data_IF_629711327454
#
_entry.id   IF_629711327454
#
_cell.length_a   1.000
_cell.length_b   1.000
_cell.length_c   1.000
_cell.angle_alpha   90.00
_cell.angle_beta   90.00
_cell.angle_gamma   90.00
#
_symmetry.space_group_name_H-M   'P 1'
#
loop_
_entity.id
_entity.type
_entity.pdbx_description
1 polymer ?
#
# COMPACT_ATOMS: atom_id res chain seq x y z
N UNK A 1 79.27 12.04 4.36
CA UNK A 1 79.21 11.11 5.23
C UNK A 1 77.82 11.52 5.80
N UNK A 2 77.40 10.38 5.80
CA UNK A 2 76.12 10.36 6.42
C UNK A 2 74.85 11.32 6.67
N UNK A 3 74.02 11.55 6.47
CA UNK A 3 72.46 10.70 6.54
C UNK A 3 71.72 11.52 7.40
N UNK A 4 70.59 11.92 7.10
CA UNK A 4 68.93 11.70 7.68
C UNK A 4 68.83 12.54 8.52
N UNK A 5 67.45 13.37 8.71
CA UNK A 5 66.30 13.25 9.00
C UNK A 5 65.26 14.14 9.27
N UNK A 6 64.30 14.19 8.98
CA UNK A 6 63.08 14.02 8.52
C UNK A 6 62.24 15.15 8.24
N UNK A 7 61.58 14.62 6.55
CA UNK A 7 60.40 15.28 6.00
C UNK A 7 59.82 14.30 6.84
N UNK A 8 58.41 14.92 6.89
CA UNK A 8 57.13 14.17 6.57
C UNK A 8 56.71 14.48 8.24
N UNK A 9 55.69 15.93 8.11
CA UNK A 9 54.79 15.82 9.23
C UNK A 9 53.95 14.95 8.99
N UNK A 10 53.82 13.90 9.78
CA UNK A 10 52.20 12.65 9.40
C UNK A 10 50.94 13.92 9.70
N UNK A 11 50.69 14.69 8.35
CA UNK A 11 49.59 14.72 8.43
C UNK A 11 48.47 13.60 8.16
N UNK A 12 47.92 12.50 9.34
CA UNK A 12 47.22 11.57 10.04
C UNK A 12 45.73 12.10 9.21
N UNK A 13 45.49 12.47 7.96
CA UNK A 13 43.83 11.92 7.12
C UNK A 13 43.22 10.94 8.07
N UNK A 14 42.64 11.04 8.87
CA UNK A 14 41.15 10.47 9.40
C UNK A 14 40.60 10.36 8.41
N UNK A 15 40.49 9.51 7.75
CA UNK A 15 39.41 8.68 7.14
C UNK A 15 38.81 7.66 8.27
N UNK A 16 37.53 9.11 8.31
CA UNK A 16 36.35 8.21 9.27
C UNK A 16 35.56 8.49 8.07
N UNK A 17 35.51 7.28 7.63
CA UNK A 17 34.62 6.28 6.69
C UNK A 17 33.08 6.59 6.89
N UNK A 18 32.67 7.29 6.74
CA UNK A 18 31.00 7.35 7.00
C UNK A 18 30.09 6.79 6.03
N UNK A 19 30.36 5.35 6.62
CA UNK A 19 29.37 4.39 5.93
C UNK A 19 27.93 4.78 6.59
N UNK A 20 27.24 5.42 5.58
CA UNK A 20 25.99 5.67 5.59
C UNK A 20 25.30 4.83 5.59
N UNK A 21 24.57 3.78 6.18
CA UNK A 21 23.96 2.91 6.58
C UNK A 21 22.49 3.52 6.34
N UNK A 22 22.16 3.82 5.02
CA UNK A 22 20.72 4.22 4.01
C UNK A 22 20.12 3.03 5.07
N UNK A 23 18.92 3.26 6.04
CA UNK A 23 18.23 2.30 6.87
C UNK A 23 17.45 2.68 6.18
N UNK A 24 16.74 2.05 5.44
CA UNK A 24 15.34 2.31 4.34
C UNK A 24 14.13 1.87 5.60
N UNK A 25 13.47 2.53 6.54
CA UNK A 25 12.71 2.67 7.41
C UNK A 25 11.75 1.89 6.50
N UNK A 26 11.56 0.47 6.43
CA UNK A 26 10.08 -0.01 5.82
C UNK A 26 8.88 0.37 6.46
N UNK A 27 8.41 1.34 5.77
CA UNK A 27 6.96 1.73 6.50
C UNK A 27 6.15 1.03 5.72
N UNK A 28 5.75 0.61 6.91
CA UNK A 28 4.21 -0.66 6.44
C UNK A 28 3.07 0.26 6.63
N UNK A 29 2.52 0.34 5.40
CA UNK A 29 0.96 0.98 5.31
C UNK A 29 0.12 1.01 6.31
N UNK A 30 -0.96 1.34 6.24
CA UNK A 30 -1.59 1.75 7.32
C UNK A 30 -2.98 1.25 6.39
N UNK A 31 -3.68 0.26 6.79
CA UNK A 31 -4.82 -0.22 6.44
C UNK A 31 -6.21 0.43 6.80
N UNK A 32 -6.99 1.10 6.64
CA UNK A 32 -8.60 1.55 7.18
C UNK A 32 -9.69 0.51 7.03
N UNK A 33 -10.07 0.38 7.97
CA UNK A 33 -11.65 -0.44 7.90
C UNK A 33 -12.83 0.03 8.40
N UNK A 34 -12.51 1.79 7.75
CA UNK A 34 -13.93 2.84 7.66
C UNK A 34 -13.37 4.06 6.93
N UNK A 35 -14.95 3.51 5.77
CA UNK A 35 -14.76 4.95 4.80
C UNK A 35 -14.67 5.89 5.83
N UNK A 36 -14.79 5.96 6.87
CA UNK A 36 -14.57 7.80 7.35
C UNK A 36 -13.60 8.04 7.78
N UNK A 37 -12.89 7.18 8.81
CA UNK A 37 -10.99 7.15 8.83
C UNK A 37 -10.90 7.09 7.15
N UNK A 38 -10.93 6.54 6.19
CA UNK A 38 -10.26 6.53 5.35
C UNK A 38 -10.48 8.28 4.19
N UNK A 39 -12.10 8.23 4.43
CA UNK A 39 -11.95 9.67 3.80
C UNK A 39 -11.34 11.04 4.85
N UNK A 40 -11.15 11.05 5.92
CA UNK A 40 -10.72 11.93 6.72
C UNK A 40 -9.41 12.00 6.16
N UNK A 41 -8.64 10.55 6.41
CA UNK A 41 -7.21 10.87 5.56
C UNK A 41 -7.01 11.31 4.63
N UNK A 42 -7.73 10.42 4.12
CA UNK A 42 -7.72 11.04 1.85
C UNK A 42 -7.79 12.72 2.02
N UNK A 43 -8.77 13.16 2.58
CA UNK A 43 -9.21 14.66 2.83
C UNK A 43 -7.65 15.47 3.27
N UNK A 44 -7.30 14.74 4.38
CA UNK A 44 -5.82 15.60 5.23
C UNK A 44 -4.93 15.60 4.12
N UNK A 45 -4.72 14.30 3.17
CA UNK A 45 -3.38 14.28 2.67
C UNK A 45 -3.45 14.36 1.52
N UNK A 46 -4.79 14.68 0.60
CA UNK A 46 -5.19 14.78 -0.65
C UNK A 46 -4.29 13.56 -1.78
N UNK A 47 -5.02 12.74 -1.19
CA UNK A 47 -4.94 11.08 -1.76
C UNK A 47 -6.13 10.55 -1.98
N UNK A 48 -6.18 9.82 -3.53
CA UNK A 48 -7.47 9.06 -3.47
C UNK A 48 -7.35 7.94 -2.64
N UNK A 49 -8.67 7.07 -2.68
CA UNK A 49 -8.85 5.83 -1.47
C UNK A 49 -8.83 4.91 -2.88
N UNK A 50 -8.10 3.78 -2.52
CA UNK A 50 -8.37 2.31 -2.79
C UNK A 50 -8.79 2.02 -2.08
N UNK A 51 -10.43 1.51 -2.50
CA UNK A 51 -11.60 0.47 -1.49
C UNK A 51 -11.10 -0.80 -2.47
N UNK A 52 -10.25 -1.74 -1.36
CA UNK A 52 -10.68 -3.21 -1.27
C UNK A 52 -11.86 -4.24 -1.15
N UNK A 53 -12.69 -4.38 -1.74
CA UNK A 53 -13.50 -6.01 -1.13
C UNK A 53 -12.72 -7.02 -1.73
N UNK A 54 -12.33 -7.54 -0.45
CA UNK A 54 -11.96 -8.86 -0.47
C UNK A 54 -12.58 -9.65 0.04
N UNK A 55 -11.89 -11.24 -0.29
CA UNK A 55 -12.62 -12.41 0.50
C UNK A 55 -11.06 -13.22 0.74
N UNK A 56 -10.70 -12.78 2.08
CA UNK A 56 -9.20 -13.27 2.96
C UNK A 56 -9.07 -14.67 3.13
N UNK A 57 -10.13 -15.56 2.85
CA UNK A 57 -9.87 -16.73 3.21
C UNK A 57 -10.25 -17.85 1.94
N UNK A 58 -11.05 -17.08 1.14
CA UNK A 58 -11.87 -18.41 0.28
C UNK A 58 -11.89 -17.47 -1.36
N UNK A 59 -11.10 -16.54 -1.59
CA UNK A 59 -11.24 -16.09 -2.56
C UNK A 59 -9.41 -15.96 -3.26
N UNK A 60 -8.84 -17.10 -4.20
CA UNK A 60 -8.10 -17.40 -4.44
C UNK A 60 -7.38 -16.54 -5.02
N UNK A 61 -7.62 -15.45 -5.78
CA UNK A 61 -7.06 -14.22 -6.66
C UNK A 61 -6.99 -13.27 -5.66
N UNK A 62 -8.27 -13.12 -4.48
CA UNK A 62 -7.60 -11.78 -3.30
C UNK A 62 -6.15 -12.16 -2.43
N UNK A 63 -6.44 -13.62 -2.31
CA UNK A 63 -4.87 -14.07 -1.54
C UNK A 63 -3.79 -13.64 -2.28
N UNK A 64 -4.16 -13.75 -3.88
CA UNK A 64 -2.53 -13.75 -4.72
C UNK A 64 -2.32 -12.88 -4.30
N UNK A 65 -3.07 -11.73 -4.82
CA UNK A 65 -2.99 -10.14 -4.84
C UNK A 65 -2.80 -9.43 -3.54
N UNK A 66 -2.73 -9.90 -2.29
CA UNK A 66 -2.13 -9.92 -0.89
C UNK A 66 -1.11 -10.08 -0.89
N UNK A 67 -0.53 -11.32 -1.27
CA UNK A 67 1.10 -11.76 -1.46
C UNK A 67 2.12 -11.56 -2.35
N UNK A 68 1.23 -10.81 -3.19
CA UNK A 68 1.99 -10.30 -4.71
C UNK A 68 2.52 -9.02 -4.72
N UNK A 69 1.03 -8.33 -4.49
CA UNK A 69 1.47 -6.87 -4.21
C UNK A 69 1.65 -6.38 -2.90
N UNK A 70 -0.06 -6.48 -2.15
CA UNK A 70 0.20 -5.64 -0.75
C UNK A 70 0.87 -5.76 -0.02
N UNK A 71 1.70 -7.37 -0.12
CA UNK A 71 2.42 -7.42 0.83
C UNK A 71 4.25 -6.88 0.53
N UNK A 72 4.34 -6.51 -0.64
CA UNK A 72 5.41 -5.97 -0.71
C UNK A 72 5.85 -4.85 -0.89
N UNK A 73 7.35 -4.73 -0.65
CA UNK A 73 8.08 -3.62 -0.07
C UNK A 73 7.88 -2.00 -1.03
N UNK A 74 7.45 -2.79 -2.46
CA UNK A 74 7.56 -2.10 -3.33
C UNK A 74 6.07 -1.40 -3.61
N UNK A 75 5.04 -1.94 -3.07
CA UNK A 75 3.93 -1.47 -3.21
C UNK A 75 3.17 -0.49 -2.07
N UNK A 76 4.08 -1.45 -0.92
CA UNK A 76 3.60 -0.07 0.45
C UNK A 76 4.77 0.96 0.25
N UNK A 77 5.78 1.30 0.17
CA UNK A 77 6.05 2.47 -0.11
C UNK A 77 5.47 3.20 -1.07
N UNK A 78 4.99 2.88 -2.53
CA UNK A 78 4.05 3.57 -3.62
C UNK A 78 2.73 3.79 -2.49
N UNK A 79 2.23 3.51 -2.21
CA UNK A 79 0.82 3.63 -1.38
C UNK A 79 0.82 4.51 -0.14
N UNK A 80 1.74 4.62 0.70
CA UNK A 80 2.34 5.84 1.45
C UNK A 80 1.96 6.64 0.82
N UNK A 81 2.55 7.22 -0.32
CA UNK A 81 3.04 8.61 -0.80
C UNK A 81 1.17 8.57 -1.98
N UNK A 82 0.86 7.42 -2.38
CA UNK A 82 0.04 7.82 -3.40
C UNK A 82 -1.52 7.41 -2.86
N UNK A 83 -1.86 6.61 -1.80
CA UNK A 83 -3.11 6.31 -1.53
C UNK A 83 -3.48 6.17 -0.20
N UNK A 84 -5.18 6.57 0.17
CA UNK A 84 -5.49 5.89 1.30
C UNK A 84 -5.54 4.62 1.15
N UNK A 85 -5.47 3.49 1.87
CA UNK A 85 -5.94 2.17 2.26
C UNK A 85 -6.90 2.21 2.60
N UNK A 86 -8.14 1.08 1.81
CA UNK A 86 -9.35 0.71 2.85
C UNK A 86 -9.79 -0.82 2.11
N UNK A 87 -9.41 -1.76 3.23
CA UNK A 87 -10.15 -3.16 3.07
C UNK A 87 -11.46 -3.49 3.76
N UNK A 88 -12.37 -4.14 2.94
CA UNK A 88 -13.63 -4.53 3.03
C UNK A 88 -12.91 -5.97 2.87
N UNK A 89 -13.28 -6.53 4.30
CA UNK A 89 -12.96 -7.91 3.99
C UNK A 89 -14.61 -8.53 4.07
N UNK A 90 -14.76 -9.81 3.91
CA UNK A 90 -15.39 -10.43 3.76
C UNK A 90 -15.26 -12.27 3.81
N UNK A 91 -14.60 -12.30 4.91
CA UNK A 91 -14.18 -13.64 5.32
C UNK A 91 -15.08 -14.82 5.23
N UNK A 92 -15.31 -15.98 5.14
CA UNK A 92 -16.34 -16.90 4.97
C UNK A 92 -16.10 -18.03 6.24
N UNK A 93 -14.69 -18.40 6.44
CA UNK A 93 -14.68 -19.61 7.54
C UNK A 93 -15.12 -18.89 8.96
N UNK A 94 -15.72 -19.88 9.44
CA UNK A 94 -15.97 -19.46 11.11
C UNK A 94 -15.28 -18.59 12.20
N UNK A 95 -13.98 -19.52 11.54
CA UNK A 95 -12.25 -18.63 12.92
C UNK A 95 -12.45 -17.73 11.95
N UNK A 96 -12.78 -16.70 10.93
CA UNK A 96 -12.20 -15.44 10.79
C UNK A 96 -13.50 -14.33 10.41
N UNK A 97 -14.47 -14.73 10.88
CA UNK A 97 -15.55 -14.11 11.07
C UNK A 97 -15.31 -12.57 11.86
N UNK A 98 -15.94 -11.64 11.24
CA UNK A 98 -15.75 -10.39 11.70
C UNK A 98 -16.88 -10.36 13.03
N UNK A 99 -16.57 -9.20 13.52
CA UNK A 99 -17.57 -8.78 14.30
C UNK A 99 -18.85 -8.30 13.55
N UNK A 100 -20.08 -8.31 14.25
CA UNK A 100 -21.65 -8.43 13.13
C UNK A 100 -21.67 -6.81 13.09
N UNK A 101 -20.92 -6.24 13.72
CA UNK A 101 -21.15 -4.21 13.41
C UNK A 101 -19.89 -4.11 12.03
N UNK A 102 -18.95 -4.77 11.88
CA UNK A 102 -18.30 -4.56 10.70
C UNK A 102 -18.66 -5.36 9.61
N UNK A 103 -19.08 -6.68 9.85
CA UNK A 103 -19.61 -7.34 8.77
C UNK A 103 -20.81 -6.48 8.03
N UNK A 104 -21.56 -6.15 8.68
CA UNK A 104 -22.70 -5.46 8.82
C UNK A 104 -22.49 -3.71 7.78
N UNK A 105 -21.44 -3.45 8.39
CA UNK A 105 -20.55 -2.11 7.89
C UNK A 105 -20.06 -2.56 6.39
N UNK A 106 -19.33 -3.43 6.17
CA UNK A 106 -18.89 -4.25 4.97
C UNK A 106 -20.23 -4.64 3.73
N UNK A 107 -20.85 -4.59 4.35
CA UNK A 107 -21.73 -5.06 3.31
C UNK A 107 -22.69 -3.98 3.30
N UNK A 108 -22.66 -2.74 3.65
CA UNK A 108 -23.01 -1.50 3.05
C UNK A 108 -22.84 -1.19 2.08
N UNK A 109 -21.33 -0.43 2.20
CA UNK A 109 -20.50 -0.42 1.39
C UNK A 109 -20.42 -1.22 0.10
N UNK A 110 -20.49 -2.38 0.05
CA UNK A 110 -20.79 -3.21 -1.06
C UNK A 110 -21.93 -3.09 -1.55
N UNK A 111 -22.98 -2.70 -0.97
CA UNK A 111 -24.02 -2.43 -1.64
C UNK A 111 -24.20 -0.65 -2.96
N UNK A 112 -23.40 -0.14 -2.26
CA UNK A 112 -22.90 1.05 -2.71
C UNK A 112 -21.71 0.74 -3.92
N UNK A 113 -20.77 -0.22 -3.68
CA UNK A 113 -19.82 0.41 -4.64
C UNK A 113 -19.29 -1.22 -5.10
N UNK A 114 -19.74 -2.61 -4.90
CA UNK A 114 -19.91 -4.06 -5.36
C UNK A 114 -21.10 -4.52 -5.20
N UNK A 115 -22.22 -3.98 -5.75
CA UNK A 115 -23.67 -4.73 -6.08
C UNK A 115 -22.92 -6.04 -6.78
N UNK A 116 -22.48 -6.42 -7.61
CA UNK A 116 -22.10 -7.59 -8.15
C UNK A 116 -21.52 -8.43 -7.11
N UNK A 117 -21.24 -7.87 -6.47
CA UNK A 117 -20.56 -9.20 -5.31
C UNK A 117 -18.82 -9.90 -5.86
N UNK A 118 -17.90 -9.00 -6.43
CA UNK A 118 -17.26 -9.30 -7.28
C UNK A 118 -16.13 -9.10 -6.14
N UNK A 119 -14.69 -10.40 -6.15
CA UNK A 119 -13.50 -10.81 -4.98
C UNK A 119 -12.66 -11.20 -6.48
N UNK A 120 -11.48 -10.11 -6.35
CA UNK A 120 -10.94 -8.91 -5.38
C UNK A 120 -11.95 -8.02 -6.43
N UNK A 121 -12.69 -6.94 -5.84
CA UNK A 121 -12.76 -5.74 -6.49
C UNK A 121 -12.23 -3.88 -5.76
N UNK A 122 -11.45 -3.65 -6.74
CA UNK A 122 -11.13 -3.03 -6.23
C UNK A 122 -11.51 -1.39 -7.41
N UNK A 123 -11.85 -0.72 -6.08
CA UNK A 123 -12.34 1.02 -6.26
C UNK A 123 -11.45 2.15 -5.82
N UNK A 124 -11.17 2.86 -7.01
CA UNK A 124 -10.48 4.09 -6.82
C UNK A 124 -11.66 5.03 -6.62
N UNK A 125 -11.39 5.91 -5.12
CA UNK A 125 -12.44 7.07 -5.15
C UNK A 125 -11.59 8.26 -5.02
N UNK A 126 -12.01 9.55 -5.14
CA UNK A 126 -11.37 10.86 -4.41
C UNK A 126 -11.89 10.80 -3.37
N UNK A 127 -11.41 11.24 -2.41
CA UNK A 127 -11.98 11.88 -0.99
C UNK A 127 -13.23 12.08 -0.86
N UNK A 128 -13.99 12.67 -1.71
CA UNK A 128 -15.62 12.37 -1.88
C UNK A 128 -16.37 11.34 -1.80
N UNK A 129 -15.67 10.41 -2.23
CA UNK A 129 -16.47 9.12 -2.74
C UNK A 129 -16.53 8.97 -4.42
N UNK A 130 -16.20 10.07 -5.42
CA UNK A 130 -16.42 10.10 -6.65
C UNK A 130 -15.56 8.47 -7.03
N UNK A 131 -16.21 7.53 -7.48
CA UNK A 131 -15.28 6.53 -8.55
C UNK A 131 -14.76 7.09 -9.42
N UNK A 132 -13.27 7.08 -9.86
CA UNK A 132 -12.26 7.29 -10.83
C UNK A 132 -11.97 6.34 -11.57
N UNK A 133 -12.24 5.03 -11.11
CA UNK A 133 -11.44 3.39 -11.64
C UNK A 133 -11.99 2.60 -10.76
N UNK A 134 -12.21 1.46 -11.42
CA UNK A 134 -12.57 0.09 -10.94
C UNK A 134 -11.72 -0.89 -11.78
N UNK A 135 -11.02 -1.90 -10.50
CA UNK A 135 -10.64 -3.10 -11.26
C UNK A 135 -10.35 -3.80 -10.42
N UNK A 136 -9.63 -5.23 -10.48
CA UNK A 136 -9.61 -6.29 -9.94
C UNK A 136 -7.84 -7.16 -9.86
N UNK A 137 -7.76 -8.40 -9.95
CA UNK A 137 -6.42 -8.86 -10.01
C UNK A 137 -5.51 -8.50 -11.14
N UNK A 138 -4.57 -8.64 -11.30
CA UNK A 138 -3.92 -8.12 -12.28
C UNK A 138 -2.42 -8.75 -12.38
N UNK A 139 -2.24 -10.00 -12.77
CA UNK A 139 -1.06 -10.79 -12.66
C UNK A 139 0.18 -9.95 -13.49
N UNK A 140 1.10 -9.96 -12.80
CA UNK A 140 2.56 -9.65 -12.71
C UNK A 140 3.64 -8.64 -12.07
N UNK A 141 3.04 -8.75 -10.97
CA UNK A 141 3.76 -8.26 -9.43
C UNK A 141 3.66 -6.64 -9.21
N UNK A 142 4.19 -5.78 -8.24
CA UNK A 142 4.10 -4.77 -7.46
C UNK A 142 3.78 -3.51 -8.73
N UNK A 143 4.90 -3.70 -9.35
CA UNK A 143 5.61 -2.81 -10.18
C UNK A 143 4.56 -2.50 -11.47
N UNK A 144 4.13 -3.93 -11.80
CA UNK A 144 3.11 -3.95 -13.22
C UNK A 144 1.60 -3.05 -12.23
N UNK A 145 1.28 -3.54 -11.48
CA UNK A 145 -0.12 -3.26 -10.49
C UNK A 145 0.06 -1.89 -10.44
N UNK A 146 0.84 -0.96 -9.43
CA UNK A 146 1.59 -0.21 -9.63
C UNK A 146 1.10 0.79 -10.60
N UNK A 147 1.65 0.47 -12.10
CA UNK A 147 1.48 1.35 -13.04
C UNK A 147 0.09 0.90 -13.98
N UNK A 148 -0.58 0.42 -13.88
CA UNK A 148 -2.48 -0.26 -14.14
C UNK A 148 -3.18 0.87 -12.96
N UNK A 149 -2.66 0.88 -11.75
CA UNK A 149 -3.67 2.05 -10.72
C UNK A 149 -3.35 3.08 -10.91
N UNK A 150 -2.00 3.16 -11.34
CA UNK A 150 -1.81 4.64 -12.17
C UNK A 150 -2.46 5.15 -13.44
N UNK A 151 -2.59 4.17 -14.72
CA UNK A 151 -3.32 4.78 -15.58
C UNK A 151 -4.99 4.76 -15.30
N UNK A 152 -5.46 4.25 -14.40
CA UNK A 152 -6.80 3.96 -13.84
C UNK A 152 -6.87 5.81 -13.86
N UNK A 153 -6.27 6.20 -13.08
CA UNK A 153 -6.23 7.90 -12.09
C UNK A 153 -6.00 8.82 -13.65
N UNK A 154 -5.75 8.23 -14.56
CA UNK A 154 -5.13 9.59 -15.58
C UNK A 154 -6.51 9.38 -16.61
N UNK A 155 -7.02 8.51 -16.60
CA UNK A 155 -8.42 8.50 -17.51
C UNK A 155 -9.47 9.44 -17.40
N UNK A 156 -9.23 10.61 -17.34
CA UNK A 156 -10.40 11.18 -16.68
C UNK A 156 -11.51 11.48 -17.82
#
# INVERSE_FOLDING_TARGET
>A
MKHLFSAVLLWAFLLAGFAANAQTSQHKTTWQHSYEAAAKQAAAEHKPILMVFAGSDWCKPCIMLRKEVWDSPEFQNYANDHFVLLELDFPRFKKNQLPVDQKKYNEQLAEKYNQEGLFPLLVLTDEQGKVLGKTGYQAGGPEKYIAHLEHLLQQK
#
